data_IF_967083597734
#
_entry.id   IF_967083597734
#
_cell.length_a   1.000
_cell.length_b   1.000
_cell.length_c   1.000
_cell.angle_alpha   90.00
_cell.angle_beta   90.00
_cell.angle_gamma   90.00
#
_symmetry.space_group_name_H-M   'P 1'
#
loop_
_entity.id
_entity.type
_entity.pdbx_description
1 polymer ?
#
# COMPACT_ATOMS: atom_id res chain seq x y z
N UNK A 1 -6.32 9.35 23.82
CA UNK A 1 -6.70 10.59 22.83
C UNK A 1 -6.63 10.22 21.70
N UNK A 2 -7.66 10.42 20.39
CA UNK A 2 -7.22 9.83 19.65
C UNK A 2 -6.54 11.08 19.21
N UNK A 3 -5.48 11.21 17.82
CA UNK A 3 -4.83 12.00 17.09
C UNK A 3 -5.93 11.60 15.72
N UNK A 4 -7.10 12.03 15.74
CA UNK A 4 -8.00 12.04 14.58
C UNK A 4 -8.03 12.84 13.75
N UNK A 5 -6.98 13.21 12.75
CA UNK A 5 -6.72 14.48 11.51
C UNK A 5 -7.69 13.79 10.45
N UNK A 6 -8.12 14.83 10.02
CA UNK A 6 -8.72 14.76 8.90
C UNK A 6 -8.00 13.70 7.34
N UNK A 7 -6.57 14.04 7.85
CA UNK A 7 -6.13 13.37 6.43
C UNK A 7 -4.68 12.64 7.51
N UNK A 8 -4.48 11.17 6.97
CA UNK A 8 -3.67 10.17 7.38
C UNK A 8 -2.00 11.16 7.14
N UNK A 9 -1.27 11.05 8.13
CA UNK A 9 0.41 11.49 7.85
C UNK A 9 0.81 10.84 6.66
N UNK A 10 1.40 11.89 5.80
CA UNK A 10 2.32 11.26 4.78
C UNK A 10 3.23 10.23 5.44
N UNK A 11 3.77 10.08 6.16
CA UNK A 11 5.15 9.33 7.26
C UNK A 11 3.99 8.19 7.04
N UNK A 12 2.72 8.15 7.34
CA UNK A 12 2.21 6.45 7.30
C UNK A 12 1.70 5.90 6.75
N UNK A 13 0.90 7.25 5.21
CA UNK A 13 1.24 6.54 3.93
C UNK A 13 2.06 6.16 3.47
N UNK A 14 3.27 6.20 3.74
CA UNK A 14 4.71 6.15 2.84
C UNK A 14 5.03 4.58 3.51
N UNK A 15 4.88 4.00 5.10
CA UNK A 15 4.96 3.03 5.37
C UNK A 15 3.84 2.15 4.77
N UNK A 16 2.37 2.42 4.49
CA UNK A 16 1.63 1.47 3.96
C UNK A 16 1.74 1.64 2.30
N UNK A 17 2.32 2.41 1.97
CA UNK A 17 2.79 2.00 0.09
C UNK A 17 4.27 0.84 -0.34
N UNK A 18 5.36 0.93 1.20
CA UNK A 18 6.36 0.25 1.39
C UNK A 18 5.45 -1.26 1.55
N UNK A 19 4.53 -1.63 2.45
CA UNK A 19 3.95 -2.72 2.43
C UNK A 19 3.43 -3.11 1.38
N UNK A 20 2.38 -1.95 0.91
CA UNK A 20 1.64 -2.93 -0.28
C UNK A 20 2.73 -3.14 -1.53
N UNK A 21 3.87 -2.76 -1.97
CA UNK A 21 5.42 -3.11 -2.22
C UNK A 21 5.70 -4.43 -2.38
N UNK A 22 5.63 -4.53 -1.17
CA UNK A 22 6.11 -6.14 -0.88
C UNK A 22 5.30 -7.14 -1.29
N UNK A 23 3.96 -6.98 -2.07
CA UNK A 23 3.06 -8.12 -1.98
C UNK A 23 3.37 -8.08 -3.35
N UNK A 24 4.24 -7.60 -4.13
CA UNK A 24 5.07 -8.05 -5.57
C UNK A 24 5.81 -9.21 -5.53
N UNK A 25 6.22 -9.07 -4.07
CA UNK A 25 7.42 -10.43 -4.09
C UNK A 25 6.45 -12.18 -3.37
N UNK A 26 5.30 -11.61 -3.51
CA UNK A 26 4.40 -12.87 -3.31
C UNK A 26 4.31 -13.59 -4.62
N UNK A 27 3.99 -12.83 -5.81
CA UNK A 27 3.75 -13.34 -7.05
C UNK A 27 4.40 -14.54 -7.36
N UNK A 28 5.73 -14.78 -7.18
CA UNK A 28 6.43 -15.59 -7.52
C UNK A 28 6.93 -16.89 -6.24
N UNK A 29 6.05 -16.73 -5.39
CA UNK A 29 6.07 -17.85 -4.33
C UNK A 29 4.91 -18.85 -3.93
N UNK A 30 5.55 -20.25 -3.49
CA UNK A 30 4.57 -21.57 -3.70
C UNK A 30 3.62 -20.85 -2.39
N UNK A 31 2.35 -19.93 -2.78
CA UNK A 31 1.53 -20.00 -2.25
C UNK A 31 -0.21 -20.89 -2.23
N UNK A 32 -0.47 -21.22 -1.18
CA UNK A 32 -1.94 -21.66 -1.44
C UNK A 32 -3.21 -20.80 -2.04
N UNK A 33 -4.14 -21.37 -2.74
CA UNK A 33 -4.86 -20.39 -3.48
C UNK A 33 -5.48 -19.21 -2.41
N UNK A 34 -6.06 -19.86 -1.24
CA UNK A 34 -6.59 -18.96 -0.27
C UNK A 34 -5.96 -17.93 0.59
N UNK A 35 -4.27 -18.27 0.57
CA UNK A 35 -3.77 -17.30 1.10
C UNK A 35 -3.28 -16.36 0.18
N UNK A 36 -2.83 -16.71 -1.24
CA UNK A 36 -2.61 -16.06 -2.14
C UNK A 36 -4.05 -14.88 -2.03
N UNK A 37 -5.17 -15.23 -2.46
CA UNK A 37 -6.72 -14.46 -2.21
C UNK A 37 -6.44 -13.50 -1.30
N UNK A 38 -6.53 -14.32 0.13
CA UNK A 38 -6.24 -13.14 1.11
C UNK A 38 -5.17 -12.19 1.13
N UNK A 39 -3.72 -12.25 0.37
CA UNK A 39 -3.04 -11.36 0.56
C UNK A 39 -3.37 -10.30 -0.42
N UNK A 40 -3.76 -10.51 -1.46
CA UNK A 40 -4.55 -9.86 -2.66
C UNK A 40 -5.40 -9.07 -1.86
N UNK A 41 -6.34 -9.60 -0.86
CA UNK A 41 -7.38 -9.10 -0.56
C UNK A 41 -6.97 -7.87 0.53
N UNK A 42 -5.66 -8.17 1.42
CA UNK A 42 -5.05 -7.35 2.30
C UNK A 42 -4.20 -6.22 1.54
N UNK A 43 -3.50 -6.25 0.36
CA UNK A 43 -2.68 -5.34 -0.49
C UNK A 43 -4.04 -4.43 -0.79
N UNK A 44 -4.93 -5.12 -1.30
CA UNK A 44 -6.32 -3.73 -1.90
C UNK A 44 -7.05 -3.39 -1.04
N UNK A 45 -6.88 -3.52 0.36
CA UNK A 45 -7.30 -2.56 1.83
C UNK A 45 -6.08 -1.42 2.27
N UNK A 46 -4.81 -1.91 2.15
CA UNK A 46 -4.05 -0.72 2.17
C UNK A 46 -3.73 0.26 1.28
N UNK A 47 -3.83 -0.60 -0.24
CA UNK A 47 -3.67 0.44 -1.29
C UNK A 47 -5.17 1.54 -1.66
N UNK A 48 -6.56 1.07 -1.07
CA UNK A 48 -7.55 1.97 -1.05
C UNK A 48 -7.14 3.29 0.72
N UNK A 49 -6.54 2.89 1.20
CA UNK A 49 -6.09 3.65 2.52
C UNK A 49 -5.25 4.66 1.58
N UNK A 50 -4.61 4.83 0.73
CA UNK A 50 -3.59 5.53 -0.11
C UNK A 50 -4.44 6.10 -0.89
N UNK A 51 -5.37 5.72 -1.92
CA UNK A 51 -5.93 6.18 -2.46
C UNK A 51 -7.16 7.30 -1.69
N UNK A 52 -7.46 6.96 -1.34
CA UNK A 52 -8.98 7.47 0.10
C UNK A 52 -7.98 8.90 0.80
N UNK A 53 -6.97 9.29 0.60
CA UNK A 53 -5.96 10.15 1.42
C UNK A 53 -5.28 10.69 -0.10
N UNK A 54 -6.08 10.78 -1.19
CA UNK A 54 -5.65 11.11 -2.64
C UNK A 54 -4.43 11.45 -3.00
N UNK A 55 -3.79 10.14 -2.77
CA UNK A 55 -2.50 9.56 -3.35
C UNK A 55 -2.57 8.27 -4.09
N UNK A 56 -1.65 7.96 -4.93
CA UNK A 56 -1.64 6.53 -5.93
C UNK A 56 0.36 6.35 -5.28
N UNK A 57 -0.17 5.11 -5.47
CA UNK A 57 1.62 4.07 -5.41
C UNK A 57 2.03 4.35 -6.46
N UNK A 58 3.76 4.75 -6.65
CA UNK A 58 4.41 5.10 -7.38
C UNK A 58 5.28 3.40 -7.94
N UNK A 59 4.82 3.06 -8.93
CA UNK A 59 5.69 1.72 -9.24
C UNK A 59 7.23 2.16 -9.79
N UNK A 60 7.43 3.35 -10.01
CA UNK A 60 8.72 3.71 -10.80
C UNK A 60 10.02 3.52 -9.86
N UNK A 61 10.43 2.69 -10.00
CA UNK A 61 11.79 1.78 -9.30
C UNK A 61 13.52 3.01 -9.51
N UNK A 62 12.88 4.38 -10.59
CA UNK A 62 13.90 5.75 -10.22
C UNK A 62 13.47 6.70 -9.27
N UNK A 63 12.43 6.29 -8.41
CA UNK A 63 11.78 7.41 -8.01
C UNK A 63 12.00 7.02 -6.43
N UNK A 64 12.61 8.23 -5.63
CA UNK A 64 12.18 7.79 -4.09
C UNK A 64 11.29 8.47 -3.50
N UNK A 65 10.00 8.66 -4.28
CA UNK A 65 8.96 8.43 -4.33
C UNK A 65 8.06 7.52 -4.09
N UNK A 66 7.70 6.82 -2.49
CA UNK A 66 7.00 5.65 -2.94
C UNK A 66 5.57 6.32 -3.37
N UNK A 67 4.98 7.34 -3.37
CA UNK A 67 3.16 7.48 -3.64
C UNK A 67 3.39 9.18 -4.56
N UNK A 68 2.50 9.44 -5.42
CA UNK A 68 1.83 10.21 -5.90
C UNK A 68 0.95 10.79 -5.49
N UNK A 69 0.94 12.21 -5.58
CA UNK A 69 -0.54 12.40 -5.17
C UNK A 69 -1.45 12.54 -6.71
N UNK A 70 -2.56 11.90 -6.18
CA UNK A 70 -3.53 12.36 -7.29
C UNK A 70 -4.22 13.59 -7.66
#
# INVERSE_FOLDING_TARGET
MSNLADKTEYRALRIIAQMVKQFEKLHYMDMTKIDDWDAIQARNLLEGVIQSNGYKINYDRGSNKPILKL
#
